data_IF_206981564589
#
_entry.id   IF_206981564589
#
_cell.length_a   1.000
_cell.length_b   1.000
_cell.length_c   1.000
_cell.angle_alpha   90.00
_cell.angle_beta   90.00
_cell.angle_gamma   90.00
#
_symmetry.space_group_name_H-M   'P 1'
#
loop_
_entity.id
_entity.type
_entity.pdbx_description
1 polymer ?
#
# COMPACT_ATOMS: atom_id res chain seq x y z
N UNK A 1 20.99 -15.96 -16.41
CA UNK A 1 19.59 -15.65 -16.87
C UNK A 1 19.23 -14.88 -17.33
N UNK A 2 18.15 -14.43 -18.47
CA UNK A 2 17.81 -12.92 -18.69
C UNK A 2 17.31 -12.23 -18.08
N UNK A 3 17.54 -10.79 -17.86
CA UNK A 3 17.42 -10.17 -16.93
C UNK A 3 15.60 -10.18 -16.65
N UNK A 4 15.07 -10.23 -17.65
CA UNK A 4 13.35 -10.23 -18.40
C UNK A 4 12.88 -11.25 -17.45
N UNK A 5 13.34 -12.11 -17.61
CA UNK A 5 12.92 -14.07 -17.41
C UNK A 5 12.69 -13.70 -15.94
N UNK A 6 13.92 -13.25 -15.15
CA UNK A 6 14.49 -13.27 -14.12
C UNK A 6 12.78 -12.15 -13.30
N UNK A 7 12.82 -11.15 -13.59
CA UNK A 7 11.59 -10.22 -13.34
C UNK A 7 10.63 -11.07 -13.51
N UNK A 8 10.29 -11.43 -14.45
CA UNK A 8 9.26 -12.42 -14.74
C UNK A 8 8.35 -13.29 -13.75
N UNK A 9 9.50 -14.66 -13.36
CA UNK A 9 9.20 -15.57 -12.68
C UNK A 9 9.28 -14.68 -11.13
N UNK A 10 9.91 -13.89 -10.75
CA UNK A 10 9.70 -13.52 -9.59
C UNK A 10 8.94 -12.40 -9.35
N UNK A 11 8.17 -12.30 -10.30
CA UNK A 11 6.79 -11.64 -10.18
C UNK A 11 5.61 -12.42 -9.86
N UNK A 12 5.40 -13.19 -11.08
CA UNK A 12 4.76 -14.23 -10.72
C UNK A 12 4.82 -15.54 -9.33
N UNK A 13 5.41 -15.78 -8.90
CA UNK A 13 6.03 -16.06 -7.90
C UNK A 13 5.43 -15.56 -6.52
N UNK A 14 5.57 -14.28 -6.82
CA UNK A 14 5.18 -13.22 -5.48
C UNK A 14 3.53 -13.26 -5.70
N UNK A 15 2.94 -13.14 -6.93
CA UNK A 15 1.63 -13.14 -7.14
C UNK A 15 0.24 -14.28 -6.32
N UNK A 16 1.30 -15.33 -6.87
CA UNK A 16 0.88 -16.72 -6.51
C UNK A 16 1.50 -17.39 -4.93
N UNK A 17 2.46 -16.55 -4.23
CA UNK A 17 2.34 -16.47 -2.49
C UNK A 17 1.38 -15.36 -1.68
N UNK A 18 1.00 -14.29 -2.76
CA UNK A 18 -0.05 -13.00 -2.14
C UNK A 18 -1.26 -13.97 -2.00
N UNK A 19 -1.02 -14.24 -3.17
CA UNK A 19 -3.11 -14.78 -3.48
C UNK A 19 -3.23 -16.22 -2.28
N UNK A 20 -2.26 -16.97 -2.67
CA UNK A 20 -2.82 -18.41 -2.13
C UNK A 20 -2.26 -18.02 -0.52
N UNK A 21 -1.74 -17.11 0.41
CA UNK A 21 -1.82 -17.11 1.53
C UNK A 21 -2.82 -16.45 1.42
N UNK A 22 -3.76 -15.76 0.98
CA UNK A 22 -4.72 -14.93 2.06
C UNK A 22 -5.82 -15.47 1.67
N UNK A 23 -5.86 -16.77 0.88
CA UNK A 23 -7.17 -17.35 0.76
C UNK A 23 -7.57 -18.28 2.07
N UNK A 24 -6.45 -17.96 3.03
CA UNK A 24 -6.88 -18.52 4.54
C UNK A 24 -6.78 -17.62 5.16
N UNK A 25 -7.43 -17.08 6.70
CA UNK A 25 -6.83 -16.57 7.86
C UNK A 25 -5.47 -16.53 8.46
N UNK A 26 -5.26 -17.84 8.61
CA UNK A 26 -3.75 -17.83 9.46
C UNK A 26 -2.60 -17.79 8.19
N UNK A 27 -2.65 -17.84 6.89
CA UNK A 27 -1.88 -18.01 6.07
C UNK A 27 -1.82 -16.46 5.96
N UNK A 28 -2.66 -15.96 5.83
CA UNK A 28 -2.40 -14.27 5.49
C UNK A 28 -1.96 -13.84 6.95
N UNK A 29 -2.49 -13.61 7.51
CA UNK A 29 -2.22 -12.96 9.04
C UNK A 29 -0.81 -13.30 9.14
N UNK A 30 0.08 -14.71 8.95
CA UNK A 30 1.55 -14.95 9.23
C UNK A 30 2.17 -14.22 7.72
N UNK A 31 1.57 -14.33 6.61
CA UNK A 31 2.26 -13.39 5.20
C UNK A 31 2.93 -12.11 5.78
N UNK A 32 1.79 -11.43 6.58
CA UNK A 32 1.44 -9.87 6.32
C UNK A 32 2.57 -9.89 7.24
N UNK A 33 2.26 -10.59 8.26
CA UNK A 33 3.73 -10.61 9.68
C UNK A 33 4.61 -10.23 9.08
N UNK A 34 5.45 -11.56 8.45
CA UNK A 34 6.79 -11.43 7.97
C UNK A 34 6.87 -9.93 6.93
N UNK A 35 6.18 -9.94 6.18
CA UNK A 35 5.97 -8.93 5.10
C UNK A 35 6.12 -7.62 6.11
N UNK A 36 5.73 -7.53 7.18
CA UNK A 36 5.50 -6.25 8.17
C UNK A 36 7.40 -6.30 8.46
N UNK A 37 7.96 -7.28 9.19
CA UNK A 37 9.27 -7.10 9.21
C UNK A 37 9.92 -6.64 8.48
N UNK A 38 10.29 -7.31 7.08
CA UNK A 38 10.83 -7.14 6.04
C UNK A 38 10.36 -5.35 5.45
N UNK A 39 9.46 -4.77 5.87
CA UNK A 39 9.28 -3.67 5.28
C UNK A 39 9.86 -2.60 6.39
N UNK A 40 9.99 -3.57 7.53
CA UNK A 40 10.61 -2.09 8.88
C UNK A 40 12.02 -2.29 8.55
N UNK A 41 12.50 -3.69 8.26
CA UNK A 41 14.16 -3.25 7.49
C UNK A 41 14.43 -3.11 6.29
N UNK A 42 13.71 -2.54 5.50
CA UNK A 42 13.92 -2.13 4.37
C UNK A 42 13.82 -0.53 4.07
N UNK A 43 12.68 0.11 5.58
CA UNK A 43 12.84 1.09 5.97
C UNK A 43 13.92 1.90 6.83
N UNK A 44 14.11 1.11 7.71
CA UNK A 44 15.05 1.67 8.70
C UNK A 44 16.66 1.53 7.98
N UNK A 45 16.83 0.65 6.70
CA UNK A 45 17.59 1.06 5.59
C UNK A 45 17.54 2.65 4.81
N UNK A 46 16.45 2.80 4.35
CA UNK A 46 16.12 4.05 3.59
C UNK A 46 16.37 5.18 4.78
N UNK A 47 15.93 5.41 6.21
CA UNK A 47 16.00 6.20 6.71
C UNK A 47 16.89 6.66 7.66
N UNK A 48 18.32 5.65 7.48
CA UNK A 48 19.42 5.31 8.36
C UNK A 48 18.89 5.14 9.36
N UNK A 49 18.49 4.41 10.12
CA UNK A 49 17.84 3.98 11.75
C UNK A 49 18.74 2.97 12.15
N UNK A 50 19.24 2.52 13.11
CA UNK A 50 18.84 1.65 13.68
C UNK A 50 18.09 0.33 13.96
N UNK A 51 18.07 -0.75 13.68
CA UNK A 51 16.96 -2.10 13.05
C UNK A 51 16.35 -2.93 14.51
N UNK A 52 17.06 -2.87 15.48
CA UNK A 52 16.20 -3.50 16.53
C UNK A 52 15.35 -2.85 17.46
N UNK A 53 15.63 -1.73 17.56
CA UNK A 53 13.82 -1.49 17.90
C UNK A 53 12.98 -1.05 17.35
N UNK A 54 13.25 -1.03 15.65
CA UNK A 54 11.86 -0.38 15.21
C UNK A 54 11.14 -1.96 14.98
N UNK A 55 12.02 -3.00 14.38
CA UNK A 55 11.50 -4.77 15.06
C UNK A 55 10.77 -5.05 15.95
N UNK A 56 11.30 -4.84 16.80
CA UNK A 56 10.83 -5.08 18.16
C UNK A 56 9.73 -4.67 18.28
N UNK A 57 9.64 -3.04 17.98
CA UNK A 57 8.19 -2.43 17.90
C UNK A 57 7.05 -2.76 17.15
N UNK A 58 7.82 -3.43 16.05
CA UNK A 58 6.72 -4.18 15.05
C UNK A 58 6.20 -5.31 15.29
N UNK A 59 6.96 -6.21 15.79
CA UNK A 59 7.15 -7.47 15.71
C UNK A 59 5.91 -7.59 17.22
N UNK A 60 6.30 -6.67 18.27
CA UNK A 60 5.13 -6.59 19.78
C UNK A 60 4.31 -5.81 19.14
N UNK A 61 3.89 -4.85 18.50
CA UNK A 61 2.78 -4.53 18.36
C UNK A 61 1.71 -5.32 17.15
N UNK A 62 2.31 -5.83 16.20
CA UNK A 62 1.45 -6.98 15.14
C UNK A 62 0.96 -8.48 16.14
N UNK A 63 2.14 -8.81 16.99
CA UNK A 63 1.59 -9.98 18.07
C UNK A 63 0.49 -9.56 18.58
N UNK A 64 0.36 -8.31 19.26
CA UNK A 64 -0.58 -7.66 20.29
C UNK A 64 -2.00 -7.70 19.62
N UNK A 65 -1.83 -7.51 18.58
CA UNK A 65 -3.38 -6.77 17.52
C UNK A 65 -3.28 -8.26 16.39
N UNK A 66 -2.46 -9.38 16.84
CA UNK A 66 -2.76 -10.91 16.18
C UNK A 66 -3.23 -11.66 17.48
N UNK A 67 -3.28 -11.38 18.43
CA UNK A 67 -3.78 -12.59 19.71
C UNK A 67 -4.36 -11.76 20.52
N UNK A 68 -5.13 -10.61 20.46
CA UNK A 68 -6.23 -9.75 21.15
C UNK A 68 -6.84 -9.14 20.60
N UNK A 69 -7.84 -9.38 20.70
CA UNK A 69 -9.18 -8.50 19.40
C UNK A 69 -8.74 -7.06 20.33
N UNK A 70 -8.99 -6.19 19.40
CA UNK A 70 -8.89 -4.65 19.16
C UNK A 70 -10.60 -4.00 19.63
N UNK A 71 -10.28 -3.02 20.38
CA UNK A 71 -11.75 -2.19 20.68
C UNK A 71 -11.49 -1.17 19.69
N UNK A 72 -12.85 -0.73 19.05
CA UNK A 72 -13.24 0.21 18.34
C UNK A 72 -12.34 1.50 18.41
N UNK A 73 -12.65 1.76 19.38
CA UNK A 73 -11.35 2.87 19.96
C UNK A 73 -9.97 2.82 19.49
N UNK A 74 -9.47 1.44 19.62
CA UNK A 74 -7.85 1.83 19.36
C UNK A 74 -7.97 1.67 17.61
N UNK A 75 -8.96 0.84 16.93
CA UNK A 75 -8.95 1.07 15.78
C UNK A 75 -9.05 1.95 15.04
N UNK A 76 -9.77 3.10 15.69
CA UNK A 76 -9.68 4.56 15.13
C UNK A 76 -8.45 5.45 15.28
N UNK A 77 -7.88 4.97 16.70
CA UNK A 77 -6.47 5.78 16.97
C UNK A 77 -5.46 5.55 16.15
N UNK A 78 -5.56 4.01 15.77
CA UNK A 78 -4.86 3.58 14.76
C UNK A 78 -5.00 4.58 13.89
N UNK A 79 -6.35 3.96 13.21
CA UNK A 79 -6.59 4.92 11.65
C UNK A 79 -5.94 6.15 11.62
N UNK A 80 -6.32 7.12 12.83
CA UNK A 80 -6.28 8.14 12.69
C UNK A 80 -4.56 8.88 12.79
N UNK A 81 -3.87 7.99 13.40
CA UNK A 81 -2.29 7.81 13.31
C UNK A 81 -2.30 7.81 11.74
N UNK A 82 -2.55 6.79 11.24
CA UNK A 82 -2.09 6.38 10.00
C UNK A 82 -2.28 7.75 8.96
N UNK A 83 -3.76 8.18 9.14
CA UNK A 83 -4.33 9.15 8.63
C UNK A 83 -3.56 10.65 8.26
N UNK A 84 -3.62 10.67 9.75
CA UNK A 84 -2.31 11.75 9.84
C UNK A 84 -1.00 12.05 9.04
N UNK A 85 -0.15 10.35 8.97
CA UNK A 85 0.65 10.56 8.69
C UNK A 85 1.22 9.97 7.74
N UNK A 86 0.05 9.90 6.50
CA UNK A 86 -0.19 9.68 4.98
C UNK A 86 -0.74 11.38 4.96
N UNK A 87 -1.16 12.14 5.37
CA UNK A 87 -1.11 13.36 5.08
C UNK A 87 0.36 14.25 4.99
N UNK A 88 0.81 13.66 5.95
CA UNK A 88 2.19 14.62 6.04
C UNK A 88 3.12 13.90 5.04
N UNK A 89 3.21 12.53 4.60
CA UNK A 89 3.70 12.16 3.73
C UNK A 89 3.59 12.39 2.22
N UNK A 90 2.18 13.06 2.47
CA UNK A 90 1.40 13.88 1.00
C UNK A 90 2.48 15.16 0.70
N UNK A 91 2.23 16.14 2.05
CA UNK A 91 3.05 17.30 1.93
C UNK A 91 4.75 17.11 1.69
N UNK A 92 5.33 15.98 2.45
CA UNK A 92 6.92 15.76 1.81
C UNK A 92 6.83 15.67 0.34
N UNK A 93 5.95 14.82 -0.20
CA UNK A 93 5.93 14.96 -1.80
C UNK A 93 6.03 16.08 -2.44
N UNK A 94 5.05 17.07 -1.89
CA UNK A 94 5.13 18.62 -2.83
C UNK A 94 6.60 19.51 -2.13
N UNK A 95 6.65 19.21 -1.09
CA UNK A 95 8.15 19.99 -0.34
C UNK A 95 8.63 20.01 -1.42
N UNK A 96 9.91 21.13 -1.37
CA UNK A 96 10.93 20.99 -2.05
C UNK A 96 11.99 20.66 -1.49
N UNK A 97 12.44 20.94 -0.44
CA UNK A 97 13.34 21.09 0.62
C UNK A 97 14.31 19.83 0.44
N UNK A 98 15.63 19.40 0.61
CA UNK A 98 16.27 18.64 0.93
C UNK A 98 16.65 17.70 2.40
N UNK A 99 15.84 18.53 3.30
CA UNK A 99 15.68 18.22 4.79
C UNK A 99 15.94 16.69 5.20
N UNK A 100 17.07 16.58 6.05
CA UNK A 100 17.06 15.31 6.49
C UNK A 100 15.72 15.38 7.77
N UNK A 101 14.96 13.92 7.78
CA UNK A 101 14.51 14.09 8.75
C UNK A 101 14.81 13.51 10.32
N UNK A 102 14.73 14.11 10.94
CA UNK A 102 14.79 14.20 12.27
C UNK A 102 14.35 12.85 12.77
N UNK A 103 14.93 12.47 13.98
CA UNK A 103 14.97 11.03 14.48
C UNK A 103 12.99 10.82 14.83
N UNK A 104 12.47 12.07 15.62
CA UNK A 104 10.72 11.68 15.43
C UNK A 104 10.31 11.65 14.46
N UNK A 105 10.66 12.20 13.36
CA UNK A 105 9.53 11.78 12.03
C UNK A 105 9.74 10.66 11.43
N UNK A 106 11.27 10.16 11.42
CA UNK A 106 11.32 8.97 11.40
C UNK A 106 10.63 7.21 11.75
N UNK A 107 11.13 7.67 13.31
CA UNK A 107 9.77 6.81 14.06
C UNK A 107 8.39 7.05 13.83
N UNK A 108 8.02 8.37 13.45
CA UNK A 108 6.28 8.65 13.01
C UNK A 108 6.19 8.13 12.05
N UNK A 109 7.09 8.28 11.03
CA UNK A 109 6.88 7.23 9.74
C UNK A 109 6.77 5.44 9.74
N UNK A 110 7.78 5.33 10.62
CA UNK A 110 7.72 3.91 10.77
C UNK A 110 6.50 3.46 11.57
N UNK A 111 5.76 3.72 12.21
CA UNK A 111 4.64 3.72 12.92
C UNK A 111 3.52 3.86 12.33
N UNK A 112 3.23 4.92 11.97
CA UNK A 112 2.12 5.59 11.23
C UNK A 112 2.05 5.33 9.65
N UNK A 113 3.13 5.28 9.19
CA UNK A 113 3.08 4.81 7.50
C UNK A 113 3.54 3.18 6.98
N UNK A 114 4.20 2.48 7.58
CA UNK A 114 4.30 1.36 7.61
C UNK A 114 3.58 0.22 8.57
N UNK A 115 3.70 0.43 10.04
CA UNK A 115 3.20 -0.80 11.16
C UNK A 115 1.88 -0.48 11.06
N UNK A 116 1.03 0.29 11.27
CA UNK A 116 -0.40 0.80 11.38
C UNK A 116 -0.94 0.68 10.33
N UNK A 117 -0.78 0.82 9.02
CA UNK A 117 -1.09 0.59 7.77
C UNK A 117 -0.90 -1.15 7.38
N UNK A 118 -0.33 -1.72 7.97
CA UNK A 118 0.11 -3.08 7.83
C UNK A 118 -1.17 -3.60 8.47
N UNK A 119 -1.41 -3.40 10.02
CA UNK A 119 -2.27 -4.03 10.48
C UNK A 119 -3.53 -3.21 10.09
N UNK A 120 -4.00 -2.39 9.67
CA UNK A 120 -5.16 -2.17 8.91
C UNK A 120 -6.03 -3.22 7.68
N UNK A 121 -4.79 -3.07 7.28
CA UNK A 121 -4.68 -3.94 6.02
C UNK A 121 -5.19 -5.63 6.30
N UNK A 122 -4.36 -6.22 7.19
CA UNK A 122 -4.73 -7.31 8.15
C UNK A 122 -6.87 -7.42 8.53
N UNK A 123 -7.15 -6.16 9.00
CA UNK A 123 -8.26 -5.68 9.20
C UNK A 123 -9.36 -6.08 7.96
N UNK A 124 -8.66 -5.56 6.70
CA UNK A 124 -9.88 -5.68 5.66
C UNK A 124 -10.98 -6.55 5.55
N UNK A 125 -9.95 -7.99 5.50
CA UNK A 125 -10.69 -9.49 4.92
C UNK A 125 -11.98 -9.15 6.57
N UNK A 126 -12.17 -8.64 7.34
CA UNK A 126 -13.05 -8.92 8.56
C UNK A 126 -14.13 -8.12 8.82
N UNK A 127 -14.24 -6.92 7.50
CA UNK A 127 -14.98 -6.09 7.91
C UNK A 127 -16.28 -5.97 7.82
N UNK A 128 -16.55 -7.44 7.45
CA UNK A 128 -18.11 -7.84 7.11
C UNK A 128 -18.43 -9.14 8.06
N UNK A 129 -17.29 -8.80 9.39
CA UNK A 129 -17.56 -9.69 10.41
C UNK A 129 -17.26 -11.35 10.44
N UNK A 130 -16.86 -11.44 9.00
CA UNK A 130 -15.98 -13.03 9.01
C UNK A 130 -15.18 -12.68 7.74
N UNK A 131 -14.19 -13.73 7.81
CA UNK A 131 -13.05 -13.40 6.88
C UNK A 131 -13.34 -13.88 5.34
N UNK A 132 -13.74 -12.45 4.85
CA UNK A 132 -13.78 -12.48 3.52
C UNK A 132 -12.88 -11.84 2.55
N UNK A 133 -11.58 -13.20 2.00
CA UNK A 133 -10.74 -13.06 1.20
C UNK A 133 -10.67 -12.13 -0.26
N UNK A 134 -11.86 -12.54 -0.81
CA UNK A 134 -12.29 -11.55 -1.62
C UNK A 134 -11.94 -9.69 -1.57
N UNK A 135 -12.39 -9.29 -1.09
CA UNK A 135 -12.17 -8.10 -0.52
C UNK A 135 -10.76 -7.78 -0.55
N UNK A 136 -9.62 -8.45 -0.04
CA UNK A 136 -8.56 -7.73 0.27
C UNK A 136 -7.84 -7.91 -1.41
N UNK A 137 -8.20 -9.38 -2.16
CA UNK A 137 -7.75 -9.40 -3.29
C UNK A 137 -8.25 -8.65 -4.11
N UNK A 138 -9.93 -8.22 -4.38
CA UNK A 138 -10.24 -7.23 -4.99
C UNK A 138 -9.58 -5.81 -5.22
N UNK A 139 -8.76 -5.53 -3.95
CA UNK A 139 -8.06 -4.56 -3.90
C UNK A 139 -6.77 -4.59 -4.39
N UNK A 140 -6.08 -5.47 -4.26
CA UNK A 140 -4.65 -5.71 -4.87
C UNK A 140 -5.15 -5.63 -6.08
N UNK A 141 -6.25 -6.29 -6.89
CA UNK A 141 -6.67 -6.43 -8.03
C UNK A 141 -6.37 -5.18 -8.68
N UNK A 142 -7.43 -4.22 -8.12
CA UNK A 142 -7.88 -3.03 -8.66
C UNK A 142 -6.43 -1.75 -8.45
N UNK A 143 -4.75 -2.47 -7.64
CA UNK A 143 -4.01 -1.60 -7.71
C UNK A 143 -3.11 -2.37 -8.94
N UNK A 144 -3.39 -3.20 -9.07
CA UNK A 144 -2.51 -3.85 -10.40
C UNK A 144 -3.20 -3.36 -11.65
N UNK A 145 -4.67 -2.97 -11.56
CA UNK A 145 -5.22 -2.40 -12.95
C UNK A 145 -4.90 -0.78 -12.82
N UNK A 146 -4.83 -0.33 -12.02
CA UNK A 146 -4.49 1.22 -12.05
C UNK A 146 -3.28 1.18 -12.58
N UNK A 147 -2.21 0.67 -12.07
CA UNK A 147 -0.53 0.83 -12.28
C UNK A 147 -0.77 0.56 -13.68
N UNK A 148 -0.88 -0.86 -14.10
CA UNK A 148 -0.47 -1.68 -15.58
C UNK A 148 -1.33 -0.09 -16.58
N UNK A 149 -2.80 0.57 -16.14
CA UNK A 149 -3.52 1.03 -17.15
C UNK A 149 -3.15 2.71 -16.51
N UNK A 150 -2.44 3.25 -15.77
CA UNK A 150 -1.85 4.21 -15.63
C UNK A 150 -0.19 4.31 -16.77
N UNK A 151 0.22 2.93 -17.06
CA UNK A 151 1.11 3.12 -17.59
C UNK A 151 1.00 3.12 -19.08
N UNK A 152 -0.09 2.27 -19.29
CA UNK A 152 -0.49 2.25 -20.82
C UNK A 152 -0.73 3.39 -21.61
N UNK A 153 -1.91 3.94 -20.72
CA UNK A 153 -2.24 5.16 -21.31
C UNK A 153 -1.39 6.23 -21.31
N UNK A 154 -0.22 6.29 -19.93
CA UNK A 154 0.83 6.98 -19.94
C UNK A 154 1.75 7.33 -20.95
N UNK A 155 1.92 5.84 -21.47
CA UNK A 155 3.24 5.33 -22.53
C UNK A 155 2.45 6.19 -24.11
N UNK A 156 0.90 5.98 -24.31
CA UNK A 156 -0.06 6.33 -25.62
C UNK A 156 0.01 7.66 -25.50
N UNK A 157 -0.61 8.19 -24.89
CA UNK A 157 -1.36 9.58 -24.74
C UNK A 157 -0.81 10.62 -24.00
N UNK A 158 -0.06 10.27 -22.63
CA UNK A 158 0.60 10.94 -21.86
C UNK A 158 1.70 12.11 -22.61
N UNK A 159 1.30 13.72 -22.17
CA UNK A 159 1.86 14.91 -22.61
C UNK A 159 2.46 15.69 -21.07
N UNK A 160 1.41 15.30 -20.19
CA UNK A 160 1.78 16.07 -19.17
C UNK A 160 2.32 15.64 -17.71
N UNK A 161 3.61 15.82 -17.33
CA UNK A 161 4.38 15.04 -16.42
C UNK A 161 3.62 15.36 -15.05
N UNK A 162 3.13 14.32 -14.48
CA UNK A 162 2.49 14.27 -12.92
C UNK A 162 2.75 14.77 -11.85
N UNK A 163 4.80 14.63 -11.68
CA UNK A 163 5.37 15.39 -10.58
C UNK A 163 6.87 14.63 -11.06
N UNK A 164 7.39 15.17 -12.53
CA UNK A 164 8.74 15.16 -12.58
C UNK A 164 9.89 15.06 -11.81
N UNK A 165 9.97 15.78 -10.37
CA UNK A 165 10.88 15.83 -9.92
C UNK A 165 11.51 14.59 -9.23
N UNK A 166 9.78 13.63 -8.83
CA UNK A 166 10.03 12.36 -8.14
C UNK A 166 10.05 11.68 -9.42
N UNK A 167 8.68 11.56 -9.78
CA UNK A 167 8.77 10.17 -10.75
C UNK A 167 8.63 10.71 -12.08
N UNK A 168 9.66 10.98 -12.71
CA UNK A 168 9.68 11.61 -14.25
C UNK A 168 8.87 10.65 -15.06
N UNK A 169 8.62 9.66 -14.95
CA UNK A 169 7.55 8.77 -15.95
C UNK A 169 6.50 9.00 -15.96
N UNK A 170 5.90 8.95 -14.90
CA UNK A 170 4.52 9.34 -15.11
C UNK A 170 3.95 10.82 -15.01
N UNK A 171 2.44 10.57 -16.31
CA UNK A 171 1.94 11.50 -16.37
C UNK A 171 0.69 11.48 -16.03
N UNK A 172 -0.19 12.79 -16.09
CA UNK A 172 -1.17 13.62 -15.80
C UNK A 172 -2.40 12.50 -16.45
N UNK A 173 -2.63 12.44 -17.90
CA UNK A 173 -3.01 11.72 -18.61
C UNK A 173 -3.29 10.13 -17.99
N UNK A 174 -2.09 9.13 -17.71
CA UNK A 174 -1.64 8.18 -17.02
C UNK A 174 -2.58 8.03 -16.07
N UNK A 175 -2.51 9.12 -14.77
CA UNK A 175 -3.43 9.08 -13.29
C UNK A 175 -4.86 8.87 -13.95
N UNK A 176 -5.21 9.64 -14.85
CA UNK A 176 -6.54 9.53 -15.02
C UNK A 176 -6.90 8.54 -15.59
N UNK A 177 -6.06 7.81 -16.47
CA UNK A 177 -6.57 6.70 -17.15
C UNK A 177 -6.51 5.38 -15.68
N UNK A 178 -5.51 5.40 -15.13
CA UNK A 178 -5.59 4.50 -14.18
C UNK A 178 -6.83 4.36 -13.26
N UNK A 179 -7.09 5.54 -12.92
CA UNK A 179 -8.40 5.63 -12.02
C UNK A 179 -9.99 5.46 -12.66
N UNK A 180 -9.90 5.79 -13.85
CA UNK A 180 -11.14 5.46 -14.65
C UNK A 180 -11.10 3.78 -15.00
N UNK A 181 -10.26 3.25 -15.51
CA UNK A 181 -9.99 1.86 -15.79
C UNK A 181 -10.40 1.43 -14.80
N UNK A 182 -9.32 1.41 -13.35
CA UNK A 182 -9.84 0.69 -12.10
C UNK A 182 -11.55 0.64 -11.68
N UNK A 183 -11.86 2.13 -11.82
CA UNK A 183 -13.81 2.29 -11.58
C UNK A 183 -14.36 1.73 -12.53
N UNK A 184 -13.98 1.61 -14.26
CA UNK A 184 -14.38 0.30 -14.75
C UNK A 184 -14.61 -1.14 -14.32
N UNK A 185 -13.32 -1.57 -14.04
CA UNK A 185 -13.22 -2.98 -13.68
C UNK A 185 -13.96 -3.26 -12.18
N UNK A 186 -13.66 -2.19 -11.08
CA UNK A 186 -14.58 -2.50 -10.14
C UNK A 186 -16.42 -2.79 -10.46
N UNK A 187 -16.81 -2.82 -11.51
CA UNK A 187 -18.43 -2.71 -12.16
C UNK A 187 -18.15 -4.67 -11.76
N UNK A 188 -17.42 -4.89 -12.76
CA UNK A 188 -17.03 -6.65 -12.58
C UNK A 188 -16.81 -7.19 -11.34
N UNK A 189 -15.72 -6.66 -10.51
CA UNK A 189 -15.28 -7.00 -9.33
C UNK A 189 -16.73 -6.84 -8.68
N UNK A 190 -17.93 -6.00 -8.28
CA UNK A 190 -18.93 -5.43 -7.63
C UNK A 190 -20.16 -6.92 -8.00
N UNK A 191 -19.88 -6.94 -9.12
CA UNK A 191 -21.25 -7.82 -9.94
C UNK A 191 -20.65 -9.52 -9.93
N UNK A 192 -19.53 -10.12 -9.77
CA UNK A 192 -18.92 -11.38 -10.16
C UNK A 192 -18.16 -12.06 -8.99
N UNK A 193 -17.48 -10.78 -8.24
CA UNK A 193 -16.75 -11.57 -7.30
C UNK A 193 -17.14 -11.26 -5.68
N UNK A 194 -17.69 -10.07 -5.47
CA UNK A 194 -17.93 -10.13 -4.31
C UNK A 194 -19.51 -9.81 -3.68
N UNK A 195 -20.37 -9.31 -4.77
CA UNK A 195 -21.86 -9.08 -4.42
C UNK A 195 -22.03 -8.39 -3.23
N UNK A 196 -21.64 -7.13 -3.49
CA UNK A 196 -21.81 -5.93 -2.43
C UNK A 196 -22.05 -5.08 -3.75
N UNK A 197 -22.55 -3.90 -2.89
CA UNK A 197 -23.04 -2.50 -3.68
C UNK A 197 -22.11 -1.93 -4.75
N UNK A 198 -22.74 -1.87 -5.97
CA UNK A 198 -21.36 -1.49 -7.43
C UNK A 198 -20.88 -0.09 -6.66
N UNK A 199 -21.78 0.87 -6.20
CA UNK A 199 -21.14 2.48 -5.41
C UNK A 199 -20.23 2.24 -4.56
N UNK A 200 -19.72 1.20 -3.44
CA UNK A 200 -18.90 0.91 -2.91
C UNK A 200 -17.50 0.78 -3.46
N UNK A 201 -17.62 -0.20 -4.63
CA UNK A 201 -16.16 -0.93 -5.34
C UNK A 201 -16.21 0.49 -6.28
N UNK A 202 -16.75 1.26 -6.93
CA UNK A 202 -16.67 2.37 -7.35
C UNK A 202 -16.04 3.65 -6.83
N UNK A 203 -16.27 3.89 -5.29
CA UNK A 203 -15.41 4.70 -4.45
C UNK A 203 -13.99 3.66 -3.78
N UNK A 204 -14.09 2.70 -3.70
CA UNK A 204 -13.01 2.12 -3.23
C UNK A 204 -11.92 2.14 -4.39
N UNK A 205 -12.20 1.77 -5.80
CA UNK A 205 -11.54 2.05 -7.13
C UNK A 205 -11.22 3.49 -7.39
N UNK A 206 -11.86 4.61 -6.95
CA UNK A 206 -11.27 5.72 -7.02
C UNK A 206 -10.19 6.07 -5.71
N UNK A 207 -10.52 5.45 -4.44
CA UNK A 207 -9.68 5.37 -3.50
C UNK A 207 -8.08 4.32 -3.77
N UNK A 208 -8.31 3.69 -4.67
CA UNK A 208 -7.36 2.86 -4.60
C UNK A 208 -6.01 3.94 -5.89
N UNK A 209 -7.24 4.28 -6.97
CA UNK A 209 -6.50 5.41 -7.90
C UNK A 209 -5.89 6.33 -7.54
N UNK A 210 -6.45 7.12 -6.87
CA UNK A 210 -5.89 8.51 -6.33
C UNK A 210 -4.76 8.31 -4.73
N UNK A 211 -4.87 6.74 -3.82
CA UNK A 211 -3.86 6.88 -3.12
C UNK A 211 -2.55 5.84 -3.40
N UNK A 212 -3.20 5.13 -4.15
CA UNK A 212 -2.06 4.05 -4.91
C UNK A 212 -1.08 4.76 -5.42
N UNK A 213 -1.43 6.27 -6.01
CA UNK A 213 -0.40 6.68 -6.59
C UNK A 213 0.10 7.32 -5.86
N UNK A 214 -0.62 8.54 -5.17
CA UNK A 214 0.34 9.32 -4.18
C UNK A 214 1.47 8.53 -3.29
N UNK A 215 0.95 7.08 -2.74
CA UNK A 215 1.90 5.91 -2.21
C UNK A 215 2.98 5.88 -3.00
N UNK A 216 3.08 5.64 -4.21
CA UNK A 216 4.15 5.39 -4.89
C UNK A 216 5.33 6.68 -5.20
N UNK A 217 4.30 7.71 -4.88
CA UNK A 217 4.96 9.02 -5.29
C UNK A 217 5.69 9.55 -3.47
N UNK A 218 5.21 8.97 -2.62
CA UNK A 218 5.40 9.28 -1.49
C UNK A 218 6.98 7.98 -1.37
N UNK A 219 6.72 7.14 -1.65
CA UNK A 219 7.90 6.13 -1.29
C UNK A 219 8.92 6.36 -2.32
N UNK A 220 8.54 7.05 -4.11
CA UNK A 220 9.27 7.68 -4.56
C UNK A 220 10.25 8.63 -3.94
N UNK A 221 9.58 10.04 -3.23
CA UNK A 221 10.33 10.39 -2.60
C UNK A 221 11.31 9.94 -1.24
N UNK A 222 10.95 9.34 -0.60
CA UNK A 222 11.59 8.67 0.33
C UNK A 222 12.65 8.15 -0.03
N UNK A 223 12.85 7.33 -1.35
CA UNK A 223 14.29 6.93 -2.20
C UNK A 223 14.95 8.19 -2.59
N UNK A 224 14.25 8.87 -2.82
CA UNK A 224 15.19 10.43 -3.32
C UNK A 224 15.93 11.21 -2.39
N UNK A 225 14.95 10.82 -0.85
CA UNK A 225 15.89 11.19 0.20
C UNK A 225 16.93 10.57 0.18
N UNK A 226 16.84 9.07 0.47
CA UNK A 226 18.13 8.50 0.96
C UNK A 226 18.82 8.41 -0.07
N UNK A 227 18.68 9.19 -1.62
CA UNK A 227 19.65 9.06 -2.83
C UNK A 227 20.16 7.51 -3.51
N UNK A 228 19.27 6.89 -2.87
CA UNK A 228 18.66 5.62 -3.55
C UNK A 228 17.50 5.61 -4.87
N UNK A 229 17.40 4.14 -5.71
CA UNK A 229 16.16 4.17 -6.72
C UNK A 229 15.28 2.51 -6.07
N UNK A 230 15.87 1.96 -5.47
CA UNK A 230 15.00 1.13 -5.21
C UNK A 230 15.42 1.05 -3.17
N UNK A 231 14.61 1.00 -2.74
CA UNK A 231 13.77 0.07 -1.36
C UNK A 231 15.39 -1.04 -0.73
N UNK A 232 15.21 -1.89 -1.80
CA UNK A 232 16.05 -2.76 -1.11
C UNK A 232 16.38 -4.14 -2.36
N UNK A 233 16.68 -4.95 -2.27
CA UNK A 233 17.06 -6.31 -3.15
C UNK A 233 16.80 -7.84 -2.78
N UNK A 234 15.50 -7.18 -1.88
CA UNK A 234 14.69 -8.90 -1.79
C UNK A 234 14.64 -10.03 -3.01
N UNK A 235 13.65 -8.84 -3.45
CA UNK A 235 13.12 -9.27 -5.14
C UNK A 235 14.11 -9.35 -6.02
N UNK A 236 14.85 -10.38 -6.86
CA UNK A 236 15.63 -10.50 -7.72
C UNK A 236 15.04 -9.37 -9.10
N UNK A 237 15.87 -8.47 -9.48
CA UNK A 237 15.22 -8.20 -10.78
C UNK A 237 13.59 -6.67 -10.53
N UNK A 238 13.40 -6.66 -9.04
CA UNK A 238 12.27 -5.81 -8.19
C UNK A 238 12.19 -5.20 -7.69
N UNK A 239 13.37 -5.30 -6.83
CA UNK A 239 13.78 -3.95 -6.26
C UNK A 239 13.26 -4.58 -4.65
N UNK A 240 12.78 -4.00 -3.83
CA UNK A 240 12.60 -3.98 -2.56
C UNK A 240 11.13 -4.90 -2.51
N UNK A 241 10.59 -5.02 -1.36
CA UNK A 241 9.52 -5.47 -1.03
C UNK A 241 8.71 -3.90 -0.75
N UNK A 242 9.11 -3.10 -0.18
CA UNK A 242 8.22 -1.91 0.17
C UNK A 242 8.28 -1.24 -1.15
N UNK A 243 9.06 -1.09 -2.49
CA UNK A 243 8.79 -1.50 -3.68
C UNK A 243 7.87 -1.73 -4.54
N UNK A 244 7.17 -2.94 -3.67
CA UNK A 244 6.12 -3.87 -4.27
C UNK A 244 4.26 -3.75 -3.48
N UNK A 245 5.09 -3.10 -2.01
CA UNK A 245 3.72 -2.51 -1.27
C UNK A 245 3.07 -1.42 -0.88
N UNK A 246 3.91 -0.67 -1.78
CA UNK A 246 3.64 0.94 -0.92
C UNK A 246 2.64 1.53 -1.55
N UNK A 247 1.87 0.90 -2.47
CA UNK A 247 0.39 1.40 -2.84
C UNK A 247 -0.70 1.06 -1.86
N UNK A 248 -0.12 -0.21 -1.39
CA UNK A 248 -1.21 -1.03 -0.36
C UNK A 248 -0.97 -0.63 0.64
N UNK A 249 0.36 -0.26 1.28
CA UNK A 249 0.28 0.82 2.32
C UNK A 249 -0.22 1.71 2.34
N UNK A 250 -0.67 2.71 1.49
CA UNK A 250 -0.90 3.73 1.47
C UNK A 250 -2.26 3.81 1.19
N UNK A 251 -2.77 3.00 0.52
CA UNK A 251 -4.73 2.57 0.55
C UNK A 251 -4.99 1.60 1.40
N UNK A 252 -4.84 0.67 1.91
CA UNK A 252 -5.08 0.27 3.32
C UNK A 252 -6.04 0.99 4.53
N UNK A 253 -5.41 2.39 4.82
CA UNK A 253 -6.05 3.39 5.67
C UNK A 253 -6.78 3.78 4.74
N UNK A 254 -7.45 3.83 3.99
CA UNK A 254 -8.58 4.74 3.47
C UNK A 254 -9.35 3.99 2.91
N UNK A 255 -9.68 2.91 2.36
CA UNK A 255 -10.25 1.86 2.12
C UNK A 255 -10.82 0.98 3.56
N UNK A 256 -9.89 1.26 4.46
CA UNK A 256 -10.60 1.08 6.35
C UNK A 256 -11.65 1.56 6.76
N UNK A 257 -10.85 2.95 6.33
CA UNK A 257 -11.62 4.50 6.54
C UNK A 257 -13.36 4.50 5.83
N UNK A 258 -13.34 4.11 4.94
CA UNK A 258 -14.80 3.78 4.38
C UNK A 258 -15.37 2.91 4.65
N UNK A 259 -15.13 1.51 4.90
CA UNK A 259 -15.85 0.49 5.22
C UNK A 259 -16.41 0.84 7.29
N UNK A 260 -15.46 1.83 7.62
CA UNK A 260 -15.76 2.15 9.20
C UNK A 260 -17.28 3.63 9.07
N UNK A 261 -16.54 3.73 7.82
CA UNK A 261 -17.98 4.82 7.80
C UNK A 261 -19.48 4.35 7.04
N UNK A 262 -19.32 3.53 5.98
CA UNK A 262 -20.46 2.24 5.80
C UNK A 262 -20.95 2.17 7.42
N UNK A 263 -20.31 1.10 8.24
CA UNK A 263 -20.46 0.28 9.14
C UNK A 263 -21.11 1.47 10.76
N UNK A 264 -20.85 2.81 10.50
CA UNK A 264 -21.83 3.63 11.20
C UNK A 264 -22.89 4.27 10.92
N UNK A 265 -23.34 4.05 9.72
CA UNK A 265 -24.13 4.73 8.96
C UNK A 265 -25.41 3.57 8.39
N UNK A 266 -24.78 2.24 8.45
CA UNK A 266 -25.89 1.28 8.12
C UNK A 266 -26.10 0.84 9.67
#
# INVERSE_FOLDING_TARGET
>A
MNETLTRTLSGIVYIVILISATLHSNSFLLLFGALLLLLVLEFCALVQIQRAIPIGIAALTYFWFFYFPSTRIIDFLILAISLFTAFKAIALVFDSGKSKMDSFSKYSYLIGYIVFPVILITKLPYVTGTFTPSIIISVFVLIWINDTMAYVVGKSIGKHKLLERISPKKTIEGFVGGVVFSMLFSILIAYYFIHQPLLYWVIIATIVGVFGTLGDLVESKLKRLANVKDSGKIMPGHGGILDRLDSIIFVGPFVFLFYQIIAYVS
#
